data_IF_703933103030
#
_entry.id   IF_703933103030
#
_cell.length_a   1.000
_cell.length_b   1.000
_cell.length_c   1.000
_cell.angle_alpha   90.00
_cell.angle_beta   90.00
_cell.angle_gamma   90.00
#
_symmetry.space_group_name_H-M   'P 1'
#
loop_
_entity.id
_entity.type
_entity.pdbx_description
1 polymer ?
#
# COMPACT_ATOMS: atom_id res chain seq x y z
N UNK A 1 14.99 -6.06 40.84
CA UNK A 1 14.65 -4.92 40.27
C UNK A 1 14.55 -4.32 38.64
N UNK A 2 13.61 -4.42 38.60
CA UNK A 2 12.77 -3.91 37.17
C UNK A 2 13.74 -3.06 36.89
N UNK A 3 14.24 -3.26 35.26
CA UNK A 3 14.60 -1.28 34.45
C UNK A 3 13.74 -2.29 33.20
N UNK A 4 12.85 -1.27 32.58
CA UNK A 4 11.86 -1.55 31.68
C UNK A 4 12.68 -0.39 30.29
N UNK A 5 13.16 -1.42 29.54
CA UNK A 5 13.29 -0.34 28.19
C UNK A 5 12.46 0.09 27.90
N UNK A 6 11.67 0.65 27.76
CA UNK A 6 9.96 1.36 27.18
C UNK A 6 10.67 2.55 26.13
N UNK A 7 11.15 1.86 25.15
CA UNK A 7 11.19 2.96 24.11
C UNK A 7 10.41 3.70 23.33
N UNK A 8 9.90 4.94 23.34
CA UNK A 8 9.23 5.76 23.15
C UNK A 8 9.10 5.52 21.30
N UNK A 9 7.65 5.66 20.89
CA UNK A 9 7.32 5.48 19.41
C UNK A 9 7.60 7.07 19.08
N UNK A 10 8.81 7.49 18.83
CA UNK A 10 8.57 8.48 18.20
C UNK A 10 8.42 8.36 16.80
N UNK A 11 7.28 9.38 16.12
CA UNK A 11 6.70 9.68 15.24
C UNK A 11 7.69 9.78 13.76
N UNK A 12 7.11 8.48 13.37
CA UNK A 12 8.30 7.78 12.12
C UNK A 12 7.93 8.83 11.19
N UNK A 13 8.26 9.89 11.32
CA UNK A 13 7.78 11.09 10.21
C UNK A 13 9.19 10.85 8.62
N UNK A 14 8.88 10.39 8.02
CA UNK A 14 9.59 9.70 6.78
C UNK A 14 9.97 11.55 5.81
N UNK A 15 10.62 12.33 6.07
CA UNK A 15 10.80 13.28 5.44
C UNK A 15 11.63 12.90 3.80
N UNK A 16 12.51 12.03 4.25
CA UNK A 16 13.15 11.77 2.91
C UNK A 16 12.67 10.06 2.65
N UNK A 17 11.96 9.69 1.72
CA UNK A 17 11.22 8.24 0.94
C UNK A 17 12.61 7.61 1.04
N UNK A 18 13.77 8.32 0.14
CA UNK A 18 14.47 7.73 -0.33
C UNK A 18 15.90 6.59 0.43
N UNK A 19 16.06 7.62 1.49
CA UNK A 19 16.58 6.90 2.69
C UNK A 19 15.98 5.75 3.37
N UNK A 20 14.84 5.92 3.76
CA UNK A 20 13.65 5.17 4.30
C UNK A 20 13.74 4.04 3.11
N UNK A 21 14.08 3.79 2.36
CA UNK A 21 14.05 2.90 1.31
C UNK A 21 15.59 2.41 1.13
N UNK A 22 16.33 2.53 1.18
CA UNK A 22 18.14 2.61 1.71
C UNK A 22 18.51 1.81 2.90
N UNK A 23 17.57 2.12 3.99
CA UNK A 23 17.94 1.25 5.49
C UNK A 23 17.15 0.14 5.56
N UNK A 24 15.76 -0.25 4.53
CA UNK A 24 15.22 -1.35 4.03
C UNK A 24 16.59 -2.33 4.14
N UNK A 25 16.69 -3.40 4.58
CA UNK A 25 17.37 -4.82 4.38
C UNK A 25 16.68 -5.30 3.43
N UNK A 26 17.64 -6.00 2.23
CA UNK A 26 16.57 -6.04 1.14
C UNK A 26 16.68 -7.67 1.63
N UNK A 27 16.25 -8.18 2.44
CA UNK A 27 15.97 -9.40 2.50
C UNK A 27 14.56 -9.78 3.23
N UNK A 28 13.65 -9.27 2.68
CA UNK A 28 12.41 -9.18 2.53
C UNK A 28 12.39 -10.32 1.17
N UNK A 29 11.57 -10.70 0.89
CA UNK A 29 11.60 -11.71 -0.45
C UNK A 29 10.08 -10.91 -0.79
N UNK A 30 10.07 -9.71 -1.59
CA UNK A 30 9.13 -9.07 -2.09
C UNK A 30 8.14 -9.96 -2.79
N UNK A 31 7.00 -10.05 -1.82
CA UNK A 31 5.88 -10.84 -2.59
C UNK A 31 5.43 -10.40 -3.68
N UNK A 32 5.83 -11.59 -4.81
CA UNK A 32 5.59 -11.71 -5.81
C UNK A 32 3.72 -11.17 -6.21
N UNK A 33 3.91 -9.93 -6.74
CA UNK A 33 2.25 -9.55 -6.69
C UNK A 33 2.00 -11.04 -7.77
N UNK A 34 1.63 -11.93 -6.68
CA UNK A 34 0.77 -13.10 -7.92
C UNK A 34 -0.05 -12.37 -9.40
N UNK A 35 0.40 -12.34 -10.31
CA UNK A 35 0.01 -11.90 -11.56
C UNK A 35 -1.26 -12.26 -11.96
N UNK A 36 -2.50 -11.74 -11.79
CA UNK A 36 -3.28 -12.80 -12.55
C UNK A 36 -2.79 -12.51 -13.78
N UNK A 37 -3.17 -13.86 -14.17
CA UNK A 37 -2.46 -14.45 -15.75
C UNK A 37 -3.60 -14.01 -16.67
N UNK A 38 -3.37 -12.90 -17.14
CA UNK A 38 -4.09 -12.15 -17.88
C UNK A 38 -4.52 -10.69 -17.83
N UNK A 39 -3.96 -10.62 -16.99
CA UNK A 39 -4.02 -8.64 -16.79
C UNK A 39 -3.49 -7.93 -17.30
N UNK A 40 -4.52 -7.64 -18.05
CA UNK A 40 -3.70 -6.67 -19.43
C UNK A 40 -3.62 -4.99 -19.01
N UNK A 41 -2.14 -4.69 -18.60
CA UNK A 41 -2.63 -3.37 -18.24
C UNK A 41 -3.08 -2.28 -19.08
N UNK A 42 -3.94 -1.78 -18.59
CA UNK A 42 -4.60 -0.63 -19.36
C UNK A 42 -4.40 0.94 -19.09
N UNK A 43 -3.52 1.41 -19.98
CA UNK A 43 -2.68 2.76 -19.85
C UNK A 43 -4.26 3.73 -19.83
N UNK A 44 -5.20 3.55 -20.29
CA UNK A 44 -6.44 4.78 -20.36
C UNK A 44 -6.99 4.61 -19.14
N UNK A 45 -7.48 3.42 -18.43
CA UNK A 45 -8.14 3.47 -17.58
C UNK A 45 -7.19 3.94 -16.76
N UNK A 46 -5.69 3.65 -16.07
CA UNK A 46 -4.88 4.59 -15.11
C UNK A 46 -5.05 6.19 -15.46
N UNK A 47 -4.96 6.55 -16.65
CA UNK A 47 -4.95 8.00 -16.86
C UNK A 47 -6.14 8.92 -16.45
N UNK A 48 -7.51 7.98 -17.02
CA UNK A 48 -9.18 8.39 -16.33
C UNK A 48 -8.98 8.40 -14.65
N UNK A 49 -8.53 7.10 -14.06
CA UNK A 49 -8.60 7.19 -12.52
C UNK A 49 -7.80 8.88 -11.92
N UNK A 50 -6.31 8.47 -12.58
CA UNK A 50 -5.73 9.64 -11.95
C UNK A 50 -6.54 11.37 -12.24
N UNK A 51 -6.74 11.46 -13.17
CA UNK A 51 -7.72 12.70 -13.44
C UNK A 51 -8.43 12.88 -12.47
N UNK A 52 -9.16 11.94 -12.32
CA UNK A 52 -10.31 12.00 -11.33
C UNK A 52 -9.99 12.32 -9.86
N UNK A 53 -8.76 11.47 -9.71
CA UNK A 53 -8.43 11.80 -8.38
C UNK A 53 -7.95 13.11 -8.05
N UNK A 54 -7.20 13.86 -9.34
CA UNK A 54 -6.48 15.21 -9.42
C UNK A 54 -7.97 16.14 -9.31
N UNK A 55 -8.79 15.63 -9.78
CA UNK A 55 -9.99 16.88 -9.83
C UNK A 55 -11.02 16.88 -8.70
N UNK A 56 -10.78 15.83 -7.81
CA UNK A 56 -11.57 15.71 -6.46
C UNK A 56 -12.66 14.57 -6.88
N UNK A 57 -13.00 14.05 -7.94
CA UNK A 57 -14.23 13.61 -8.48
C UNK A 57 -14.23 11.94 -7.89
N UNK A 58 -12.71 11.38 -7.76
CA UNK A 58 -12.83 10.31 -7.42
C UNK A 58 -13.30 9.88 -5.94
N UNK A 59 -14.93 8.87 -6.29
CA UNK A 59 -14.88 9.06 -4.75
C UNK A 59 -14.97 7.41 -4.55
N UNK A 60 -14.59 6.83 -3.27
CA UNK A 60 -13.93 6.07 -2.67
C UNK A 60 -15.83 5.66 -2.35
N UNK A 61 -16.15 4.12 -2.66
CA UNK A 61 -16.90 3.23 -1.71
C UNK A 61 -16.50 2.56 -0.84
N UNK A 62 -16.83 2.55 0.37
CA UNK A 62 -16.10 1.73 1.12
C UNK A 62 -16.24 0.12 1.81
N UNK A 63 -17.81 -0.02 1.27
CA UNK A 63 -18.60 -0.97 1.21
C UNK A 63 -17.52 -2.20 -0.28
N UNK A 64 -17.83 -1.53 -1.27
CA UNK A 64 -16.86 -2.25 -1.78
C UNK A 64 -15.63 -2.61 -1.91
N UNK A 65 -14.96 -2.05 -0.97
CA UNK A 65 -13.09 -2.16 -0.84
C UNK A 65 -13.50 -3.20 0.71
N UNK A 66 -14.56 -3.27 1.29
CA UNK A 66 -15.04 -4.26 2.42
C UNK A 66 -15.44 -6.11 1.60
N UNK A 67 -16.03 -5.38 0.71
CA UNK A 67 -16.49 -7.06 0.07
C UNK A 67 -15.28 -7.34 -0.82
N UNK A 68 -14.27 -7.02 -1.23
CA UNK A 68 -12.73 -6.91 -1.99
C UNK A 68 -12.14 -7.85 -1.24
N UNK A 69 -12.20 -7.30 0.31
CA UNK A 69 -11.41 -7.68 1.19
C UNK A 69 -11.80 -9.25 1.87
N UNK A 70 -12.84 -9.37 1.77
CA UNK A 70 -13.77 -10.83 1.76
C UNK A 70 -13.45 -11.80 0.92
N UNK A 71 -13.66 -11.86 -0.41
CA UNK A 71 -13.43 -11.94 -1.42
C UNK A 71 -12.02 -12.80 -2.14
N UNK A 72 -10.69 -11.99 -1.12
CA UNK A 72 -9.55 -12.16 -0.85
C UNK A 72 -9.16 -12.77 0.19
N UNK A 73 -9.86 -12.83 1.08
CA UNK A 73 -9.36 -13.62 2.39
C UNK A 73 -10.04 -15.05 2.10
N UNK A 74 -11.21 -16.05 1.19
CA UNK A 74 -11.44 -16.91 1.03
C UNK A 74 -10.29 -17.75 0.58
N UNK A 75 -10.10 -18.94 0.71
CA UNK A 75 -8.87 -19.55 0.29
C UNK A 75 -9.22 -20.30 -0.71
#
# INVERSE_FOLDING_TARGET
MASSNRASPEESNVTHIDDARRKRDPQTPAAQPKAKKGANFNHEKVAAIKAAIANGTYSINPERIADKFIEQESP
#
